data_IF_967867204300
#
_entry.id   IF_967867204300
#
_cell.length_a   1.000
_cell.length_b   1.000
_cell.length_c   1.000
_cell.angle_alpha   90.00
_cell.angle_beta   90.00
_cell.angle_gamma   90.00
#
_symmetry.space_group_name_H-M   'P 1'
#
loop_
_entity.id
_entity.type
_entity.pdbx_description
1 polymer ?
#
# COMPACT_ATOMS: atom_id res chain seq x y z
N UNK A 1 -38.43 13.21 -5.62
CA UNK A 1 -36.35 13.94 -5.29
C UNK A 1 -36.58 14.94 -4.63
N UNK A 2 -37.47 15.16 -3.80
CA UNK A 2 -37.67 16.68 -3.26
C UNK A 2 -36.20 16.13 -1.56
N UNK A 3 -36.75 15.09 -1.05
CA UNK A 3 -35.40 14.48 -0.24
C UNK A 3 -34.30 14.40 -0.50
N UNK A 4 -33.69 14.27 -1.24
CA UNK A 4 -32.76 13.77 -2.11
C UNK A 4 -32.02 15.42 -2.89
N UNK A 5 -32.33 16.59 -3.38
CA UNK A 5 -31.88 18.14 -2.97
C UNK A 5 -31.47 17.81 -1.71
N UNK A 6 -32.79 18.14 -0.73
CA UNK A 6 -32.07 18.25 0.37
C UNK A 6 -30.98 17.77 1.26
N UNK A 7 -30.43 16.25 1.23
CA UNK A 7 -29.38 15.53 1.99
C UNK A 7 -28.46 15.71 0.84
N UNK A 8 -28.51 16.14 -0.24
CA UNK A 8 -27.24 16.32 -1.28
C UNK A 8 -26.82 18.19 -0.47
N UNK A 9 -27.91 18.86 -0.60
CA UNK A 9 -27.33 20.21 0.26
C UNK A 9 -27.05 20.16 1.42
N UNK A 10 -27.44 19.27 2.47
CA UNK A 10 -26.64 18.81 3.58
C UNK A 10 -25.05 18.77 3.49
N UNK A 11 -25.08 17.96 2.53
CA UNK A 11 -23.80 17.21 2.50
C UNK A 11 -22.78 18.02 2.01
N UNK A 12 -23.11 19.21 0.77
CA UNK A 12 -22.70 19.74 0.59
C UNK A 12 -21.75 21.28 1.64
N UNK A 13 -22.98 21.64 2.05
CA UNK A 13 -22.92 22.22 3.43
C UNK A 13 -21.58 22.13 4.37
N UNK A 14 -21.91 20.19 4.67
CA UNK A 14 -20.57 20.25 5.44
C UNK A 14 -19.02 19.71 4.99
N UNK A 15 -19.29 19.59 3.71
CA UNK A 15 -18.08 19.69 2.76
C UNK A 15 -17.11 20.71 2.45
N UNK A 16 -18.18 22.33 2.50
CA UNK A 16 -17.07 23.50 2.62
C UNK A 16 -17.02 23.67 4.07
N UNK A 17 -17.94 23.43 4.78
CA UNK A 17 -17.13 23.38 6.52
C UNK A 17 -15.80 22.64 6.55
N UNK A 18 -15.57 21.35 5.96
CA UNK A 18 -14.23 20.27 6.36
C UNK A 18 -13.67 21.31 4.90
N UNK A 19 -13.64 22.60 4.95
CA UNK A 19 -12.99 22.61 3.46
C UNK A 19 -12.60 21.51 2.15
N UNK A 20 -13.16 20.80 1.94
CA UNK A 20 -12.89 20.03 1.25
C UNK A 20 -13.46 20.64 -0.77
N UNK A 21 -12.45 20.61 -1.36
CA UNK A 21 -12.84 20.76 -2.72
C UNK A 21 -13.88 19.98 -3.67
N UNK A 22 -15.12 20.62 -3.93
CA UNK A 22 -15.94 20.41 -4.68
C UNK A 22 -15.68 20.63 -6.08
N UNK A 23 -15.37 19.11 -6.85
CA UNK A 23 -15.04 18.94 -8.19
C UNK A 23 -16.04 18.07 -8.66
N UNK A 24 -16.08 18.24 -9.89
CA UNK A 24 -17.05 17.63 -10.84
C UNK A 24 -16.04 16.44 -11.87
N UNK A 25 -16.51 15.37 -12.83
CA UNK A 25 -15.46 14.38 -13.25
C UNK A 25 -16.20 15.02 -14.74
N UNK A 26 -17.18 16.18 -14.99
CA UNK A 26 -18.10 15.85 -16.47
C UNK A 26 -18.71 14.88 -17.11
N UNK A 27 -17.89 14.26 -18.09
CA UNK A 27 -17.93 13.51 -18.77
C UNK A 27 -17.20 12.04 -18.67
N UNK A 28 -16.61 12.06 -17.93
CA UNK A 28 -15.80 10.72 -16.86
C UNK A 28 -16.49 10.02 -16.12
N UNK A 29 -17.24 8.97 -16.74
CA UNK A 29 -17.98 8.14 -15.54
C UNK A 29 -17.40 6.96 -14.99
N UNK A 30 -15.54 7.00 -15.56
CA UNK A 30 -15.50 5.75 -14.57
C UNK A 30 -14.46 6.50 -13.36
N UNK A 31 -14.36 7.71 -13.02
CA UNK A 31 -14.24 8.17 -12.11
C UNK A 31 -15.10 7.82 -10.73
N UNK A 32 -16.31 8.05 -11.25
CA UNK A 32 -17.98 7.93 -10.40
C UNK A 32 -17.64 6.49 -10.25
N UNK A 33 -17.76 5.85 -10.89
CA UNK A 33 -17.67 4.28 -10.81
C UNK A 33 -16.38 3.71 -10.05
N UNK A 34 -15.28 3.68 -9.97
CA UNK A 34 -14.51 3.74 -9.02
C UNK A 34 -14.34 4.49 -8.05
N UNK A 35 -15.03 5.43 -7.91
CA UNK A 35 -15.73 6.23 -6.61
C UNK A 35 -16.65 4.66 -5.65
N UNK A 36 -17.37 4.56 -6.59
CA UNK A 36 -18.39 3.53 -6.22
C UNK A 36 -17.75 2.57 -5.08
N UNK A 37 -17.07 1.46 -6.34
CA UNK A 37 -15.97 0.65 -6.63
C UNK A 37 -15.20 0.56 -4.40
N UNK A 38 -14.62 2.10 -4.27
CA UNK A 38 -13.73 2.27 -3.51
C UNK A 38 -14.82 2.04 -2.34
N UNK A 39 -15.72 2.37 -2.13
CA UNK A 39 -17.03 1.89 -1.34
C UNK A 39 -17.33 0.70 -0.81
N UNK A 40 -17.54 0.12 -2.10
CA UNK A 40 -18.42 -1.26 -2.11
C UNK A 40 -17.75 -2.40 -2.84
N UNK A 41 -16.42 -2.32 -2.83
CA UNK A 41 -15.19 -3.23 -3.11
C UNK A 41 -15.00 -4.71 -2.81
N UNK A 42 -15.67 -5.04 -1.03
CA UNK A 42 -15.82 -6.01 -0.49
C UNK A 42 -16.90 -6.36 -1.13
N UNK A 43 -17.93 -5.85 -1.31
CA UNK A 43 -19.60 -5.94 -2.24
C UNK A 43 -18.83 -6.38 -3.31
N UNK A 44 -18.55 -7.01 -3.97
CA UNK A 44 -18.07 -7.76 -5.29
C UNK A 44 -18.41 -8.90 -5.98
N UNK A 45 -18.69 -8.95 -6.98
CA UNK A 45 -19.13 -10.17 -7.33
C UNK A 45 -18.63 -10.10 -9.21
N UNK A 46 -18.55 -11.81 -9.49
CA UNK A 46 -18.08 -12.03 -10.94
C UNK A 46 -18.91 -12.78 -11.50
N UNK A 47 -18.91 -12.53 -12.93
CA UNK A 47 -19.89 -13.55 -13.80
C UNK A 47 -19.45 -14.83 -13.46
N UNK A 48 -20.04 -15.78 -13.64
CA UNK A 48 -19.76 -17.39 -13.47
C UNK A 48 -20.91 -17.92 -14.82
N UNK A 49 -22.24 -17.75 -14.99
CA UNK A 49 -22.41 -18.34 -16.59
C UNK A 49 -23.84 -17.14 -17.01
N UNK A 50 -24.73 -17.46 -17.66
CA UNK A 50 -25.25 -17.00 -18.16
C UNK A 50 -26.59 -16.06 -17.25
N UNK A 51 -26.08 -14.46 -17.02
CA UNK A 51 -26.61 -14.36 -15.76
C UNK A 51 -26.52 -14.67 -14.16
N UNK A 52 -25.53 -15.39 -13.91
CA UNK A 52 -25.29 -16.39 -13.02
C UNK A 52 -24.43 -15.23 -11.95
N UNK A 53 -24.27 -14.88 -11.14
CA UNK A 53 -23.10 -14.05 -10.38
C UNK A 53 -22.42 -15.15 -9.82
N UNK A 54 -21.41 -14.77 -8.67
CA UNK A 54 -20.89 -15.31 -7.90
C UNK A 54 -19.88 -14.34 -6.67
N UNK A 55 -20.39 -13.69 -5.88
CA UNK A 55 -19.57 -13.15 -4.58
C UNK A 55 -18.24 -13.90 -4.58
N UNK A 56 -17.07 -12.10 -4.75
CA UNK A 56 -15.58 -13.19 -5.03
C UNK A 56 -15.02 -13.67 -3.80
N UNK A 57 -15.89 -12.72 -2.42
CA UNK A 57 -15.26 -13.01 -1.56
C UNK A 57 -15.73 -14.31 -0.79
N UNK A 58 -16.94 -15.10 -0.82
CA UNK A 58 -18.33 -15.22 0.37
C UNK A 58 -18.15 -16.59 -1.37
N UNK A 59 -18.07 -16.76 -2.53
CA UNK A 59 -18.45 -17.74 -3.60
C UNK A 59 -19.66 -17.82 -3.50
N UNK A 60 -20.54 -17.10 -2.67
CA UNK A 60 -21.78 -17.16 -2.40
C UNK A 60 -22.82 -17.30 -4.09
N UNK A 61 -23.69 -17.90 -4.84
CA UNK A 61 -24.21 -18.05 -6.02
C UNK A 61 -25.24 -16.50 -5.86
N UNK A 62 -25.18 -15.36 -6.65
CA UNK A 62 -26.33 -14.51 -6.59
C UNK A 62 -26.45 -13.92 -8.08
N UNK A 63 -27.91 -13.53 -8.20
CA UNK A 63 -28.39 -12.96 -9.53
C UNK A 63 -28.89 -11.64 -9.37
N UNK A 64 -28.65 -10.77 -10.81
CA UNK A 64 -29.59 -9.43 -10.70
C UNK A 64 -30.45 -9.31 -10.33
N UNK A 65 -30.89 -8.42 -9.33
CA UNK A 65 -32.47 -8.10 -9.48
C UNK A 65 -33.42 -7.62 -10.34
N UNK A 66 -34.14 -7.94 -11.16
CA UNK A 66 -34.88 -7.47 -12.43
C UNK A 66 -34.81 -6.36 -12.37
N UNK A 67 -35.22 -5.77 -10.80
CA UNK A 67 -34.95 -3.88 -10.96
C UNK A 67 -34.35 -3.44 -11.18
N UNK A 68 -32.73 -4.01 -11.18
CA UNK A 68 -31.62 -3.44 -11.55
C UNK A 68 -31.06 -2.92 -13.40
N UNK A 69 -30.82 -2.04 -13.08
CA UNK A 69 -30.07 -1.05 -14.26
C UNK A 69 -29.43 -2.27 -15.31
N UNK A 70 -28.56 -2.64 -14.93
CA UNK A 70 -27.75 -3.70 -15.88
C UNK A 70 -29.07 -5.43 -16.09
N UNK A 71 -30.12 -5.48 -15.76
CA UNK A 71 -31.01 -6.74 -15.96
C UNK A 71 -31.30 -6.59 -17.67
N UNK A 72 -31.38 -7.64 -17.82
CA UNK A 72 -32.02 -7.00 -19.59
C UNK A 72 -30.53 -6.27 -20.63
N UNK A 73 -29.98 -5.78 -20.04
CA UNK A 73 -28.85 -5.19 -20.72
C UNK A 73 -28.16 -6.30 -21.78
N UNK A 74 -28.21 -6.21 -22.98
CA UNK A 74 -27.20 -6.82 -24.19
C UNK A 74 -25.75 -6.85 -24.06
N UNK A 75 -25.30 -6.27 -22.71
CA UNK A 75 -24.05 -6.71 -22.46
C UNK A 75 -23.78 -7.32 -21.17
N UNK A 76 -23.08 -8.06 -20.83
CA UNK A 76 -23.02 -8.39 -18.94
C UNK A 76 -21.56 -8.33 -18.67
N UNK A 77 -21.61 -7.33 -17.73
CA UNK A 77 -20.04 -7.04 -17.49
C UNK A 77 -19.65 -8.26 -16.51
N UNK A 78 -18.26 -8.50 -16.67
CA UNK A 78 -17.21 -9.76 -16.29
C UNK A 78 -17.47 -9.28 -14.47
N UNK A 79 -17.15 -8.35 -13.74
CA UNK A 79 -17.12 -7.50 -12.86
C UNK A 79 -17.96 -6.54 -12.49
N UNK A 80 -18.82 -6.91 -10.78
CA UNK A 80 -19.85 -5.87 -10.36
C UNK A 80 -19.71 -5.61 -9.36
N UNK A 81 -20.37 -4.31 -8.47
CA UNK A 81 -20.33 -4.19 -6.98
C UNK A 81 -21.73 -4.18 -7.19
N UNK A 82 -22.33 -4.15 -5.91
CA UNK A 82 -23.79 -4.21 -5.10
C UNK A 82 -23.54 -3.36 -4.51
N UNK A 83 -25.09 -2.78 -3.72
CA UNK A 83 -25.25 -2.10 -2.47
C UNK A 83 -25.57 -3.14 -1.53
N UNK A 84 -27.04 -3.91 -2.21
CA UNK A 84 -27.60 -4.34 -1.26
C UNK A 84 -27.87 -6.02 -1.25
N UNK A 85 -27.76 -6.92 -0.28
CA UNK A 85 -28.05 -8.11 -1.50
C UNK A 85 -29.55 -9.00 -0.34
N UNK A 86 -30.48 -9.35 -1.60
CA UNK A 86 -32.05 -9.56 -0.74
C UNK A 86 -31.91 -11.02 -0.55
N UNK A 87 -31.62 -11.73 0.53
CA UNK A 87 -32.39 -13.18 0.44
C UNK A 87 -33.72 -13.44 0.42
N UNK A 88 -33.89 -14.13 -0.59
CA UNK A 88 -35.72 -15.10 -0.86
C UNK A 88 -35.52 -16.38 -1.36
N UNK A 89 -35.91 -17.15 -2.09
CA UNK A 89 -35.73 -18.05 -3.08
C UNK A 89 -34.72 -18.13 -3.19
N UNK A 90 -34.19 -17.20 -3.75
CA UNK A 90 -32.83 -17.05 -4.59
C UNK A 90 -32.19 -15.95 -3.99
N UNK A 91 -30.57 -15.37 -3.88
CA UNK A 91 -30.44 -14.01 -3.40
C UNK A 91 -29.89 -13.05 -4.46
N UNK A 92 -30.90 -12.23 -4.76
CA UNK A 92 -30.83 -10.91 -5.84
C UNK A 92 -29.76 -9.86 -5.36
N UNK A 93 -28.92 -9.55 -6.33
CA UNK A 93 -28.39 -8.35 -5.94
C UNK A 93 -28.69 -6.90 -6.78
N UNK A 94 -28.97 -5.87 -5.89
CA UNK A 94 -29.67 -4.27 -5.79
C UNK A 94 -28.80 -3.08 -5.82
N UNK A 95 -29.02 -2.06 -6.57
CA UNK A 95 -28.23 -0.95 -7.01
C UNK A 95 -26.76 -1.54 -8.03
N UNK A 96 -26.96 -1.96 -9.12
CA UNK A 96 -25.48 -3.05 -9.09
C UNK A 96 -24.73 -2.02 -10.51
N UNK A 97 -23.84 -1.52 -10.15
CA UNK A 97 -22.66 -1.20 -10.96
C UNK A 97 -21.61 -1.91 -11.47
N UNK A 98 -21.22 -1.73 -13.34
CA UNK A 98 -20.37 -2.72 -13.70
C UNK A 98 -18.79 -1.91 -13.16
N UNK A 99 -17.77 -2.56 -13.18
CA UNK A 99 -16.48 -2.00 -12.77
C UNK A 99 -15.43 -3.55 -13.24
N UNK A 100 -14.31 -2.35 -13.34
CA UNK A 100 -12.78 -2.96 -14.05
C UNK A 100 -12.45 -4.17 -12.93
N UNK A 101 -12.07 -5.43 -13.46
CA UNK A 101 -11.22 -5.88 -12.14
C UNK A 101 -9.89 -4.99 -11.46
N UNK A 102 -9.43 -4.61 -12.72
CA UNK A 102 -8.12 -4.08 -12.10
C UNK A 102 -8.45 -2.81 -10.75
N UNK A 103 -9.77 -1.62 -10.95
CA UNK A 103 -9.99 -1.43 -9.72
C UNK A 103 -10.31 -2.26 -8.35
N UNK A 104 -10.87 -3.02 -8.63
CA UNK A 104 -10.94 -3.52 -7.42
C UNK A 104 -9.71 -4.03 -6.72
N UNK A 105 -8.77 -4.59 -7.48
CA UNK A 105 -7.08 -4.86 -6.73
C UNK A 105 -6.34 -3.51 -5.87
N UNK A 106 -6.65 -2.48 -7.41
CA UNK A 106 -5.83 -1.27 -6.65
C UNK A 106 -6.90 -0.58 -5.24
N UNK A 107 -7.87 -0.74 -4.94
CA UNK A 107 -8.87 -0.13 -4.21
C UNK A 107 -8.74 -1.24 -3.00
N UNK A 108 -8.34 -2.54 -3.36
CA UNK A 108 -8.85 -3.38 -2.11
C UNK A 108 -7.88 -4.15 -2.45
N UNK A 109 -5.95 -3.57 -2.57
CA UNK A 109 -5.12 -4.85 -2.53
C UNK A 109 -4.97 -5.84 -1.45
N UNK A 110 -5.81 -5.91 0.05
CA UNK A 110 -5.87 -7.25 0.35
C UNK A 110 -7.09 -8.16 0.36
N UNK A 111 -7.68 -7.62 -0.50
CA UNK A 111 -8.60 -8.80 -0.94
C UNK A 111 -9.08 -8.80 -2.41
N UNK A 112 -8.22 -8.65 -3.37
CA UNK A 112 -8.04 -8.81 -4.69
C UNK A 112 -6.89 -8.75 -5.06
N UNK A 113 -6.19 -9.65 -6.04
CA UNK A 113 -4.93 -9.87 -6.59
C UNK A 113 -5.61 -9.82 -8.02
N UNK A 114 -4.24 -9.25 -9.09
CA UNK A 114 -4.66 -9.60 -10.23
C UNK A 114 -3.76 -11.20 -10.92
N UNK A 115 -4.42 -11.99 -11.20
CA UNK A 115 -4.07 -12.60 -11.51
C UNK A 115 -3.94 -12.84 -13.39
N UNK A 116 -2.53 -12.47 -13.45
CA UNK A 116 -2.18 -12.54 -15.12
C UNK A 116 -1.88 -14.21 -15.89
N UNK A 117 -3.49 -14.30 -15.81
CA UNK A 117 -4.02 -15.56 -17.00
C UNK A 117 -3.06 -15.33 -18.22
N UNK A 118 -2.26 -16.18 -18.72
CA UNK A 118 -1.83 -15.66 -19.73
C UNK A 118 -0.15 -16.13 -20.24
N UNK A 119 0.44 -15.92 -19.03
CA UNK A 119 1.98 -16.22 -18.81
C UNK A 119 2.49 -17.57 -18.20
N UNK A 120 2.99 -18.25 -19.19
CA UNK A 120 3.20 -19.38 -18.58
C UNK A 120 4.40 -19.37 -17.10
N UNK A 121 4.46 -20.52 -16.75
CA UNK A 121 5.47 -20.57 -15.92
C UNK A 121 6.44 -20.11 -15.98
N UNK A 122 6.98 -20.49 -17.44
CA UNK A 122 8.27 -20.11 -18.05
C UNK A 122 8.62 -18.62 -18.06
N UNK A 123 7.16 -17.72 -18.78
CA UNK A 123 7.56 -16.03 -19.09
C UNK A 123 7.34 -15.78 -17.26
N UNK A 124 6.48 -15.80 -16.42
CA UNK A 124 7.28 -15.22 -14.89
C UNK A 124 8.58 -15.94 -14.12
N UNK A 125 8.76 -16.66 -14.42
CA UNK A 125 10.37 -17.29 -14.01
C UNK A 125 11.36 -16.17 -15.01
N UNK A 126 10.86 -16.45 -16.19
CA UNK A 126 11.58 -15.36 -17.38
C UNK A 126 11.92 -13.98 -16.23
N UNK A 127 10.68 -13.26 -16.50
CA UNK A 127 10.68 -11.96 -15.68
C UNK A 127 11.37 -12.25 -14.23
N UNK A 128 10.88 -12.87 -13.33
CA UNK A 128 11.53 -12.90 -12.40
C UNK A 128 13.08 -13.40 -12.14
N UNK A 129 14.24 -13.59 -13.41
CA UNK A 129 15.30 -13.71 -14.12
C UNK A 129 15.58 -12.84 -14.37
N UNK A 130 14.96 -11.78 -14.78
CA UNK A 130 15.49 -10.65 -15.37
C UNK A 130 15.23 -8.82 -14.54
N UNK A 131 14.00 -9.44 -13.31
CA UNK A 131 13.92 -8.30 -11.96
C UNK A 131 15.37 -8.55 -10.93
N UNK A 132 15.74 -10.06 -11.12
CA UNK A 132 16.86 -10.40 -10.60
C UNK A 132 18.41 -10.03 -10.68
N UNK A 133 18.54 -10.05 -12.06
CA UNK A 133 19.37 -9.56 -13.10
C UNK A 133 19.77 -8.33 -12.66
N UNK A 134 18.49 -7.89 -13.38
CA UNK A 134 18.41 -5.99 -13.12
C UNK A 134 18.90 -5.45 -11.48
N UNK A 135 18.48 -6.19 -10.50
CA UNK A 135 18.72 -6.07 -9.01
C UNK A 135 20.21 -6.43 -8.59
N UNK A 136 20.71 -7.17 -9.70
CA UNK A 136 22.41 -7.35 -9.40
C UNK A 136 23.06 -6.85 -9.86
N UNK A 137 22.94 -6.27 -11.11
CA UNK A 137 23.51 -5.17 -11.71
C UNK A 137 23.36 -3.71 -11.04
N UNK A 138 22.26 -3.43 -10.58
CA UNK A 138 21.99 -2.21 -9.33
C UNK A 138 23.23 -2.59 -8.25
N UNK A 139 22.98 -3.52 -7.60
CA UNK A 139 23.22 -3.55 -6.89
C UNK A 139 25.29 -3.56 -7.03
N UNK A 140 25.67 -3.98 -7.66
CA UNK A 140 27.06 -4.01 -8.57
C UNK A 140 27.43 -2.28 -8.55
N UNK A 141 26.61 -1.86 -9.38
CA UNK A 141 26.83 -0.42 -9.41
C UNK A 141 27.02 0.67 -7.92
N UNK A 142 26.13 0.30 -7.14
CA UNK A 142 25.91 0.34 -5.88
C UNK A 142 27.47 -0.06 -4.63
N UNK A 143 27.60 -0.99 -5.00
CA UNK A 143 29.29 -1.52 -4.58
C UNK A 143 30.12 -0.84 -5.36
N UNK A 144 30.93 -0.58 -6.52
CA UNK A 144 31.65 -0.07 -7.24
C UNK A 144 31.68 1.75 -6.93
N UNK A 145 30.37 2.09 -6.73
CA UNK A 145 30.01 3.74 -6.13
C UNK A 145 30.81 3.77 -4.88
N UNK A 146 30.57 3.14 -3.58
CA UNK A 146 30.96 2.90 -2.26
C UNK A 146 32.24 2.73 -2.55
N UNK A 147 32.66 2.20 -3.35
CA UNK A 147 34.32 1.85 -3.62
C UNK A 147 35.01 2.80 -3.67
N UNK A 148 34.66 3.60 -5.03
CA UNK A 148 34.68 5.06 -5.53
C UNK A 148 35.09 6.03 -4.26
N UNK A 149 33.22 6.38 -3.50
CA UNK A 149 33.46 7.40 -2.38
C UNK A 149 34.74 6.87 -1.25
N UNK A 150 34.64 5.50 -0.92
CA UNK A 150 35.53 5.36 -0.03
C UNK A 150 37.34 5.29 -0.53
N UNK A 151 37.44 5.11 -1.51
CA UNK A 151 39.46 5.61 -2.47
C UNK A 151 39.04 7.13 -2.26
N UNK A 152 38.24 8.20 -2.72
CA UNK A 152 38.47 8.96 -2.50
C UNK A 152 38.45 9.27 -0.92
N UNK A 153 38.08 9.41 -0.18
CA UNK A 153 37.72 8.84 1.32
C UNK A 153 39.39 8.92 1.47
N UNK A 154 40.24 8.37 1.09
CA UNK A 154 41.24 7.48 1.43
C UNK A 154 42.25 8.15 0.90
N UNK A 155 41.95 9.06 -0.27
CA UNK A 155 42.97 9.40 -1.35
C UNK A 155 43.20 11.25 -0.77
N UNK A 156 41.28 11.97 -0.20
CA UNK A 156 41.05 12.71 -0.08
C UNK A 156 41.85 13.26 1.69
N UNK A 157 42.06 11.96 2.69
CA UNK A 157 42.96 11.96 3.54
C UNK A 157 43.95 11.97 3.20
N UNK A 158 44.90 13.44 3.53
CA UNK A 158 46.14 13.30 3.03
C UNK A 158 47.34 13.01 4.23
N UNK A 159 48.26 12.06 4.41
CA UNK A 159 49.17 12.16 5.48
C UNK A 159 49.00 12.96 6.13
N UNK A 160 48.71 12.85 7.44
CA UNK A 160 48.76 13.43 8.56
C UNK A 160 47.81 13.55 9.93
N UNK A 161 47.94 12.73 11.23
CA UNK A 161 47.27 12.62 12.57
C UNK A 161 46.26 12.16 12.41
N UNK A 162 46.47 10.57 12.52
CA UNK A 162 45.92 10.35 14.03
C UNK A 162 46.78 10.43 14.79
N UNK A 163 47.07 11.35 15.52
CA UNK A 163 47.15 11.42 16.67
C UNK A 163 46.04 10.67 17.37
N UNK A 164 46.61 9.34 18.02
CA UNK A 164 45.94 8.61 18.83
C UNK A 164 45.61 9.46 19.87
N UNK A 165 44.76 10.10 20.33
CA UNK A 165 44.39 11.42 21.77
C UNK A 165 44.32 9.99 22.61
N UNK A 166 44.82 9.47 23.10
CA UNK A 166 45.08 8.55 24.41
C UNK A 166 43.98 9.46 25.55
N UNK A 167 43.12 9.16 25.05
CA UNK A 167 41.60 9.66 26.43
C UNK A 167 41.78 9.17 27.66
N UNK A 168 43.19 9.94 28.44
CA UNK A 168 42.85 9.65 29.60
C UNK A 168 41.59 10.05 30.76
N UNK A 169 41.09 8.81 30.76
CA UNK A 169 39.73 8.83 31.93
C UNK A 169 39.99 8.86 33.46
N UNK A 170 39.91 9.93 34.10
CA UNK A 170 39.98 10.00 35.07
C UNK A 170 39.42 8.17 36.05
N UNK A 171 40.65 7.92 36.52
CA UNK A 171 39.89 6.60 37.58
C UNK A 171 39.93 5.28 36.51
N UNK A 172 40.29 4.72 35.42
CA UNK A 172 40.72 4.05 35.06
C UNK A 172 42.10 4.00 35.06
N UNK A 173 42.40 2.45 35.62
CA UNK A 173 43.72 1.98 35.54
C UNK A 173 44.05 0.66 34.81
N UNK A 174 44.97 0.75 34.01
CA UNK A 174 46.24 -0.27 33.39
C UNK A 174 46.68 -0.72 34.09
N UNK A 175 46.84 -1.94 33.76
CA UNK A 175 47.17 -2.76 34.33
C UNK A 175 49.23 -2.87 34.80
N UNK A 176 48.98 -3.07 35.38
CA UNK A 176 51.18 -2.51 35.97
C UNK A 176 51.72 -1.36 36.86
N UNK A 177 50.64 -0.43 37.01
CA UNK A 177 51.11 0.19 37.61
C UNK A 177 50.91 0.66 38.93
N UNK A 178 52.24 0.85 40.51
CA UNK A 178 51.58 1.09 41.51
C UNK A 178 50.89 1.90 42.23
N UNK A 179 50.23 1.57 42.89
CA UNK A 179 49.36 2.46 43.67
C UNK A 179 49.75 3.50 44.34
N UNK A 180 49.39 5.11 44.01
CA UNK A 180 49.72 6.18 44.60
C UNK A 180 49.59 5.65 45.87
N UNK A 181 49.99 5.67 46.90
CA UNK A 181 50.55 5.87 48.58
C UNK A 181 49.11 6.99 49.05
N UNK A 182 47.76 6.54 49.67
CA UNK A 182 46.71 7.51 50.41
C UNK A 182 47.84 7.84 51.09
N UNK A 183 47.92 9.41 51.50
CA UNK A 183 48.46 9.83 52.93
C UNK A 183 47.23 10.28 53.42
N UNK A 184 46.74 9.82 54.30
CA UNK A 184 45.78 10.47 55.03
C UNK A 184 46.53 11.62 55.90
N UNK A 185 46.17 12.59 56.26
CA UNK A 185 46.52 13.69 56.95
C UNK A 185 45.74 13.44 58.53
N UNK A 186 46.52 13.29 59.25
CA UNK A 186 46.46 12.88 61.06
C UNK A 186 45.82 14.31 61.25
N UNK A 187 45.02 14.25 61.87
CA UNK A 187 44.15 14.75 62.63
C UNK A 187 44.42 16.32 62.74
N UNK A 188 43.73 17.34 61.85
CA UNK A 188 43.17 18.51 62.48
C UNK A 188 42.39 18.52 63.62
N UNK A 189 42.90 19.37 64.82
CA UNK A 189 42.20 19.40 65.96
C UNK A 189 42.37 20.37 66.54
N UNK A 190 41.03 21.79 66.13
CA UNK A 190 40.51 22.93 67.50
C UNK A 190 39.43 22.88 67.02
#
# INVERSE_FOLDING_TARGET
>A
MRKVREVRAQLKDIMVQQRMSLASCGTDWDIVRKCICAAYFHQAAKLKGIGEYVNIRTGMPCHLHPTSSLFGMGYTPDYIVYHELVMTTKEYMQCVTAVDGEWLAELGPMFYSVKQAGKSRQENRRRAKEEASAMEEEMALAEEQLRARRQEQEKRSPLGSVRSTKIYTPGRKEQGEPMTPRRTPARFGL
#
